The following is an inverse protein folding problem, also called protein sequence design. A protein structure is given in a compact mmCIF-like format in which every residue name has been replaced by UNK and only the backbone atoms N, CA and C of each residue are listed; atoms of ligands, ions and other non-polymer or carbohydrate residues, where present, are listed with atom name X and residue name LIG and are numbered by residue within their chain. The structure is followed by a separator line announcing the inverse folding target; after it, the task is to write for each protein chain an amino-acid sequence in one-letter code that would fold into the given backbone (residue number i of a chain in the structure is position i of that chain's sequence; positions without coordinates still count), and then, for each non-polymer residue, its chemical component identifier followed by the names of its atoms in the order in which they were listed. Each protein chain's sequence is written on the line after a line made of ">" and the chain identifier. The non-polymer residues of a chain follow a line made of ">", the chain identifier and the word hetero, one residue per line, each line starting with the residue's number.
data_IF_254821734302
#
_entry.id   IF_254821734302
#
_cell.length_a   1.000
_cell.length_b   1.000
_cell.length_c   1.000
_cell.angle_alpha   90.00
_cell.angle_beta   90.00
_cell.angle_gamma   90.00
#
_symmetry.space_group_name_H-M   'P 1'
#
loop_
_entity.id
_entity.type
_entity.pdbx_description
1 polymer ?
#
# COMPACT_ATOMS: atom_id res chain seq x y z
N UNK A 1 -20.55 54.14 -32.98
CA UNK A 1 -19.31 53.14 -32.27
C UNK A 1 -19.71 52.73 -30.41
N UNK A 2 -19.93 51.65 -30.75
CA UNK A 2 -19.84 50.74 -29.26
C UNK A 2 -19.13 49.26 -29.51
N UNK A 3 -17.78 49.65 -29.25
CA UNK A 3 -17.25 48.08 -29.22
C UNK A 3 -17.81 47.02 -28.42
N UNK A 4 -18.72 46.12 -28.49
CA UNK A 4 -18.74 44.83 -28.09
C UNK A 4 -17.33 44.20 -27.12
N UNK A 5 -16.92 44.43 -26.15
CA UNK A 5 -16.17 43.72 -25.56
C UNK A 5 -16.14 42.70 -25.85
N UNK A 6 -15.07 41.72 -26.79
CA UNK A 6 -15.24 40.59 -26.86
C UNK A 6 -14.76 39.53 -25.56
N UNK A 7 -16.10 39.17 -24.69
CA UNK A 7 -15.45 38.21 -23.26
C UNK A 7 -15.70 37.01 -23.88
N UNK A 8 -13.69 37.13 -24.18
CA UNK A 8 -12.83 36.11 -24.00
C UNK A 8 -12.82 34.87 -22.75
N UNK A 9 -14.22 34.07 -22.21
CA UNK A 9 -14.34 33.46 -21.16
C UNK A 9 -13.49 32.29 -21.41
N UNK A 10 -12.28 32.81 -21.27
CA UNK A 10 -10.89 31.45 -20.83
C UNK A 10 -11.64 30.72 -19.70
N UNK A 11 -11.64 29.09 -19.97
CA UNK A 11 -12.21 27.94 -19.31
C UNK A 11 -11.53 28.08 -17.59
N UNK A 12 -12.04 28.38 -16.91
CA UNK A 12 -11.48 28.33 -15.44
C UNK A 12 -11.42 26.89 -15.20
N UNK A 13 -10.26 26.35 -15.17
CA UNK A 13 -9.79 25.24 -14.52
C UNK A 13 -9.41 25.51 -13.22
N UNK A 14 -10.10 24.61 -12.31
CA UNK A 14 -10.07 24.17 -10.60
C UNK A 14 -9.10 23.25 -10.41
N UNK A 15 -8.07 23.36 -9.60
CA UNK A 15 -7.17 22.26 -9.36
C UNK A 15 -7.07 21.86 -7.74
N UNK A 16 -6.83 20.96 -7.58
CA UNK A 16 -6.06 20.73 -6.11
C UNK A 16 -4.54 20.72 -6.38
N UNK A 17 -3.64 19.83 -7.60
CA UNK A 17 -2.22 20.20 -7.71
C UNK A 17 -2.39 19.90 -9.04
N UNK A 18 -0.74 20.45 -9.35
CA UNK A 18 -0.76 20.14 -11.01
C UNK A 18 0.63 20.35 -10.69
N UNK A 19 1.41 19.51 -11.59
CA UNK A 19 2.61 19.66 -12.30
C UNK A 19 2.61 19.67 -13.93
N UNK A 20 3.62 20.80 -14.02
CA UNK A 20 3.72 21.37 -15.09
C UNK A 20 5.31 20.81 -15.82
N UNK A 21 4.88 20.47 -17.25
CA UNK A 21 6.25 20.13 -18.18
C UNK A 21 7.40 21.06 -17.80
N UNK A 22 7.21 22.17 -17.54
CA UNK A 22 8.27 23.27 -17.09
C UNK A 22 8.95 23.25 -15.98
N UNK A 23 8.47 22.28 -15.25
CA UNK A 23 9.24 21.85 -13.68
C UNK A 23 8.01 22.72 -12.76
N UNK A 24 7.14 23.36 -13.22
CA UNK A 24 6.38 24.76 -12.49
C UNK A 24 5.81 23.33 -11.40
N UNK A 25 5.49 23.44 -10.14
CA UNK A 25 4.76 22.50 -9.14
C UNK A 25 3.68 23.67 -8.40
N UNK A 26 2.43 23.35 -8.29
CA UNK A 26 1.39 24.02 -8.02
C UNK A 26 -0.01 23.33 -6.64
N UNK A 27 0.51 23.94 -6.08
CA UNK A 27 -0.32 22.82 -5.27
C UNK A 27 -1.58 24.29 -4.35
N UNK A 28 -3.01 23.34 -4.39
CA UNK A 28 -3.75 24.17 -3.49
C UNK A 28 -3.28 24.21 -1.53
N UNK A 29 -3.93 25.57 -1.25
CA UNK A 29 -3.45 25.82 0.16
C UNK A 29 -4.42 26.71 0.50
N UNK A 30 -4.74 26.31 1.90
CA UNK A 30 -6.22 26.55 2.94
C UNK A 30 -5.57 27.41 3.77
N UNK A 31 -5.78 28.96 3.97
CA UNK A 31 -6.07 29.79 4.73
C UNK A 31 -6.88 29.62 6.12
N UNK A 32 -6.48 29.10 7.18
CA UNK A 32 -7.20 28.69 8.07
C UNK A 32 -8.50 30.17 8.58
N UNK A 33 -7.47 30.90 9.08
CA UNK A 33 -8.36 32.14 9.66
C UNK A 33 -9.16 33.23 8.84
N UNK A 34 -9.59 32.99 7.30
CA UNK A 34 -10.38 33.26 6.50
C UNK A 34 -10.69 32.73 5.95
N UNK A 35 -10.73 31.22 5.57
CA UNK A 35 -11.13 29.65 4.60
C UNK A 35 -11.29 30.61 3.75
N UNK A 36 -10.21 30.61 3.24
CA UNK A 36 -10.15 30.90 2.15
C UNK A 36 -8.74 30.06 0.93
N UNK A 37 -8.99 29.37 -0.07
CA UNK A 37 -8.22 28.56 -0.57
C UNK A 37 -7.00 29.30 -1.64
N UNK A 38 -6.05 29.59 -1.83
CA UNK A 38 -5.15 29.78 -2.80
C UNK A 38 -4.04 29.05 -3.56
N UNK A 39 -3.33 29.24 -4.49
CA UNK A 39 -2.31 28.87 -5.23
C UNK A 39 -0.99 28.78 -5.11
N UNK A 40 -0.09 27.66 -3.86
CA UNK A 40 1.34 27.94 -4.14
C UNK A 40 1.50 27.20 -4.99
N UNK A 41 2.79 28.01 -5.59
CA UNK A 41 3.04 27.90 -6.99
C UNK A 41 5.36 28.15 -6.38
N UNK A 42 5.60 27.02 -7.15
CA UNK A 42 6.78 26.66 -6.92
C UNK A 42 7.61 26.68 -8.68
N UNK A 43 8.43 27.52 -8.86
CA UNK A 43 9.06 27.65 -10.44
C UNK A 43 10.25 28.23 -9.72
N UNK A 44 11.14 27.90 -10.88
CA UNK A 44 12.73 27.72 -11.09
C UNK A 44 13.42 28.43 -9.16
N UNK A 45 13.32 27.62 -8.52
CA UNK A 45 13.16 27.82 -7.04
C UNK A 45 12.72 29.09 -6.23
N UNK A 46 11.94 29.45 -7.39
CA UNK A 46 11.22 30.78 -6.19
C UNK A 46 9.71 30.18 -6.00
N UNK A 47 9.07 30.32 -4.66
CA UNK A 47 7.97 30.33 -4.36
C UNK A 47 6.69 31.34 -4.27
N UNK A 48 5.59 31.35 -4.66
CA UNK A 48 4.74 32.51 -4.63
C UNK A 48 3.29 32.02 -3.84
N UNK A 49 2.04 32.92 -3.49
CA UNK A 49 0.46 32.31 -3.42
C UNK A 49 0.35 33.31 -3.99
N UNK A 50 -0.46 32.96 -4.45
CA UNK A 50 -1.80 33.56 -5.40
C UNK A 50 -3.30 32.91 -5.68
N UNK A 51 -4.28 33.93 -6.61
CA UNK A 51 -5.32 33.52 -6.04
C UNK A 51 -5.61 32.22 -7.26
N UNK A 52 -4.78 32.99 -8.78
CA UNK A 52 -4.76 31.61 -9.81
C UNK A 52 -3.44 31.72 -10.22
N UNK A 53 -3.35 31.11 -11.49
CA UNK A 53 -2.03 30.94 -12.41
C UNK A 53 -2.28 30.84 -13.93
N UNK A 54 -1.97 31.48 -14.60
CA UNK A 54 -2.10 31.41 -15.76
C UNK A 54 -0.58 30.80 -16.55
N UNK A 55 -1.37 29.45 -17.59
CA UNK A 55 0.13 28.33 -17.94
C UNK A 55 0.06 28.76 -19.05
N UNK A 56 1.35 28.41 -19.45
CA UNK A 56 1.99 28.73 -20.62
C UNK A 56 1.17 28.62 -22.33
N UNK A 57 -0.04 27.75 -22.09
CA UNK A 57 -0.87 27.80 -22.83
C UNK A 57 -2.33 28.50 -23.06
N UNK A 58 -2.06 29.79 -22.26
CA UNK A 58 -2.91 30.42 -22.18
C UNK A 58 -3.77 30.46 -21.13
N UNK A 59 -4.10 29.14 -20.66
CA UNK A 59 -5.32 28.86 -19.64
C UNK A 59 -5.05 28.96 -18.33
N UNK A 60 -6.10 29.70 -17.91
CA UNK A 60 -6.10 30.31 -16.33
C UNK A 60 -7.05 28.86 -15.37
N UNK A 61 -5.91 28.76 -14.38
CA UNK A 61 -6.23 27.83 -13.16
C UNK A 61 -6.43 28.65 -12.45
N UNK A 62 -7.60 28.09 -11.36
CA UNK A 62 -7.88 28.70 -10.06
C UNK A 62 -8.10 27.19 -8.80
N UNK A 63 -7.73 27.81 -7.36
CA UNK A 63 -7.53 26.41 -6.42
C UNK A 63 -9.42 26.35 -6.61
N UNK A 64 -9.42 24.64 -5.95
CA UNK A 64 -10.63 24.06 -5.89
C UNK A 64 -11.22 24.90 -4.40
N UNK A 65 -12.33 25.76 -4.96
CA UNK A 65 -12.72 26.62 -3.53
C UNK A 65 -13.15 25.51 -2.25
N UNK A 66 -12.89 26.70 -1.52
CA UNK A 66 -13.15 26.22 0.03
C UNK A 66 -14.28 26.04 0.31
N UNK A 67 -15.37 26.64 -0.38
CA UNK A 67 -16.64 26.30 -0.32
C UNK A 67 -17.08 24.67 -0.92
N UNK A 68 -16.32 24.18 -0.96
CA UNK A 68 -16.26 22.49 -1.36
C UNK A 68 -16.45 22.02 0.40
N UNK A 69 -17.58 21.33 0.02
CA UNK A 69 -18.20 20.18 1.08
C UNK A 69 -16.49 19.97 1.97
N UNK A 70 -16.18 18.77 1.45
CA UNK A 70 -14.96 18.21 1.71
C UNK A 70 -13.74 19.50 2.99
N UNK A 71 -13.78 20.31 1.84
CA UNK A 71 -12.77 21.43 2.43
C UNK A 71 -13.49 22.31 3.61
N UNK A 72 -14.86 22.69 3.73
CA UNK A 72 -15.87 23.41 4.39
C UNK A 72 -15.38 22.69 6.09
N UNK A 73 -16.15 21.16 5.50
CA UNK A 73 -15.79 20.54 6.75
C UNK A 73 -14.98 19.89 7.22
N UNK A 74 -13.70 20.72 6.78
CA UNK A 74 -12.59 20.28 7.59
C UNK A 74 -12.00 18.72 7.23
N UNK A 75 -12.52 17.83 6.53
CA UNK A 75 -12.46 16.65 5.81
C UNK A 75 -10.82 16.34 5.32
N UNK A 76 -10.71 17.49 4.30
CA UNK A 76 -9.26 17.31 3.76
C UNK A 76 -8.00 18.29 4.39
N UNK A 77 -7.27 17.79 4.75
CA UNK A 77 -6.32 18.72 5.56
C UNK A 77 -5.06 19.24 4.25
N UNK A 78 -5.03 20.64 4.44
CA UNK A 78 -3.86 21.45 3.73
C UNK A 78 -2.73 22.01 4.03
N UNK A 79 -2.28 22.08 3.81
CA UNK A 79 -1.08 23.48 4.37
C UNK A 79 -1.46 24.70 4.04
N UNK A 80 -0.95 25.12 4.77
CA UNK A 80 -1.69 27.18 4.24
C UNK A 80 -0.64 27.73 3.76
N UNK A 81 0.89 28.01 3.80
CA UNK A 81 1.34 28.06 2.97
C UNK A 81 2.78 27.21 2.76
N UNK A 82 3.94 27.29 1.61
CA UNK A 82 5.30 27.30 1.67
C UNK A 82 5.77 27.54 2.64
N UNK A 83 6.62 27.10 3.57
CA UNK A 83 7.45 27.49 4.71
C UNK A 83 8.62 26.65 4.63
N UNK A 84 10.20 27.96 5.07
CA UNK A 84 11.22 27.41 4.92
C UNK A 84 11.39 26.19 5.90
N UNK A 85 12.88 24.84 6.46
CA UNK A 85 12.97 24.62 7.17
C UNK A 85 14.51 24.59 6.50
N UNK A 86 15.56 24.14 7.79
CA UNK A 86 16.83 23.89 7.95
C UNK A 86 17.09 22.94 7.42
N UNK A 87 16.97 21.82 7.11
CA UNK A 87 17.31 20.95 6.30
C UNK A 87 15.97 19.20 6.65
N UNK A 88 16.74 18.96 5.74
CA UNK A 88 16.09 17.68 5.26
C UNK A 88 15.88 16.45 7.08
N UNK A 89 17.01 16.75 7.98
CA UNK A 89 17.47 15.75 8.98
C UNK A 89 16.67 16.52 10.16
N UNK A 90 16.91 17.85 10.60
CA UNK A 90 15.87 18.80 11.36
C UNK A 90 14.45 18.53 11.23
N UNK A 91 14.00 18.49 9.89
CA UNK A 91 12.80 18.36 9.54
C UNK A 91 11.57 16.66 10.11
N UNK A 92 12.77 15.77 9.63
CA UNK A 92 12.78 14.42 9.89
C UNK A 92 12.63 14.34 11.51
N UNK A 93 14.05 14.87 12.69
CA UNK A 93 13.96 15.33 13.45
C UNK A 93 12.71 16.11 14.44
N UNK A 94 12.11 17.30 14.13
CA UNK A 94 10.64 17.54 14.02
C UNK A 94 9.65 17.12 14.22
N UNK A 95 9.45 16.20 12.68
CA UNK A 95 8.51 14.87 12.77
C UNK A 95 8.39 13.87 14.45
N UNK A 96 9.18 13.29 13.96
CA UNK A 96 9.71 12.50 15.22
C UNK A 96 9.05 13.00 16.63
N UNK A 97 9.89 14.02 16.72
CA UNK A 97 9.49 14.56 18.11
C UNK A 97 8.67 14.87 18.37
N UNK A 98 7.27 15.69 17.48
CA UNK A 98 5.68 15.56 17.48
C UNK A 98 4.85 14.38 17.29
N UNK A 99 5.48 13.13 17.06
CA UNK A 99 5.27 11.70 17.27
C UNK A 99 5.09 11.39 18.21
N UNK A 100 6.39 11.45 18.75
CA UNK A 100 6.66 10.77 20.20
C UNK A 100 5.92 11.64 21.28
N UNK A 101 5.29 12.91 21.49
CA UNK A 101 5.03 13.71 22.21
C UNK A 101 3.32 13.44 21.96
N UNK A 102 3.28 12.51 21.15
CA UNK A 102 1.67 12.59 21.38
C UNK A 102 0.77 10.87 20.47
N UNK A 103 1.90 10.45 20.86
CA UNK A 103 2.03 8.93 21.00
C UNK A 103 2.92 7.59 20.98
N UNK A 104 2.42 6.77 21.52
CA UNK A 104 3.49 5.51 22.12
C UNK A 104 3.49 4.47 20.87
N UNK A 105 4.71 4.90 20.65
CA UNK A 105 4.97 3.40 19.36
C UNK A 105 6.42 3.26 19.42
N UNK A 106 6.85 2.06 18.62
CA UNK A 106 8.08 1.49 18.54
C UNK A 106 9.53 2.38 18.44
N UNK A 107 10.45 3.13 18.79
CA UNK A 107 11.33 4.17 18.27
C UNK A 107 11.42 3.53 16.77
N UNK A 108 11.68 1.97 16.44
CA UNK A 108 11.86 1.70 15.09
C UNK A 108 10.62 2.73 13.98
N UNK A 109 9.35 2.03 14.83
CA UNK A 109 8.36 2.50 13.89
C UNK A 109 8.06 3.83 13.67
N UNK A 110 8.41 4.85 14.92
CA UNK A 110 8.20 6.41 14.62
C UNK A 110 9.36 7.00 13.40
N UNK A 111 10.68 6.17 13.55
CA UNK A 111 11.43 6.03 12.08
C UNK A 111 10.91 6.31 10.75
N UNK A 112 10.17 4.90 10.85
CA UNK A 112 9.52 4.50 9.49
C UNK A 112 8.25 5.55 9.26
N UNK A 113 7.80 6.02 10.22
CA UNK A 113 6.46 7.08 9.88
C UNK A 113 6.66 8.24 9.69
N UNK A 114 8.08 8.63 10.34
CA UNK A 114 7.95 10.07 9.45
C UNK A 114 9.04 9.90 8.43
N UNK A 115 9.59 9.19 7.91
CA UNK A 115 9.79 9.25 6.11
C UNK A 115 8.49 8.76 5.73
N UNK A 116 7.43 7.89 6.16
CA UNK A 116 6.30 7.63 5.44
C UNK A 116 5.31 9.25 5.26
N UNK A 117 6.18 9.76 6.35
CA UNK A 117 4.97 11.05 6.16
C UNK A 117 6.10 11.72 4.39
N UNK A 118 6.93 12.04 5.03
CA UNK A 118 7.53 12.66 3.82
C UNK A 118 7.47 12.13 2.10
N UNK A 119 7.25 10.48 2.32
CA UNK A 119 6.57 9.85 1.49
C UNK A 119 5.85 10.28 0.76
N UNK A 120 4.94 10.60 1.17
CA UNK A 120 3.23 11.39 1.35
C UNK A 120 3.47 12.82 0.44
N UNK A 121 4.63 13.26 1.18
CA UNK A 121 4.60 14.31 0.06
C UNK A 121 5.42 14.47 -1.27
N UNK A 122 5.95 13.48 -1.61
CA UNK A 122 6.34 13.37 -3.07
C UNK A 122 6.21 11.79 -3.70
N UNK A 123 5.18 11.22 -2.94
CA UNK A 123 4.64 9.97 -3.60
C UNK A 123 4.54 9.35 -5.63
N UNK A 124 4.03 10.80 -5.41
CA UNK A 124 3.68 10.89 -7.06
C UNK A 124 5.27 11.06 -7.75
N UNK A 125 6.09 11.01 -7.18
CA UNK A 125 7.73 10.17 -7.61
C UNK A 125 7.17 9.12 -8.41
N UNK A 126 7.00 8.00 -7.06
CA UNK A 126 7.04 6.47 -7.79
C UNK A 126 5.47 6.01 -8.67
N UNK A 127 6.27 4.75 -8.51
CA UNK A 127 4.85 3.61 -9.83
C UNK A 127 4.04 3.20 -7.79
N UNK A 128 4.70 2.20 -7.65
CA UNK A 128 4.44 1.72 -6.13
C UNK A 128 4.51 2.69 -5.06
N UNK A 129 4.17 1.98 -4.09
CA UNK A 129 3.89 2.69 -2.68
C UNK A 129 3.78 1.40 -1.21
N UNK A 130 4.61 1.63 -0.06
CA UNK A 130 4.09 1.09 1.38
C UNK A 130 2.76 1.85 1.57
N UNK A 131 2.01 0.84 2.34
CA UNK A 131 1.12 1.36 3.13
C UNK A 131 1.35 1.41 4.77
N UNK A 132 1.32 2.11 5.75
CA UNK A 132 1.49 1.88 7.02
C UNK A 132 -0.11 1.50 7.61
N UNK A 133 0.41 1.03 8.90
CA UNK A 133 -0.43 -0.34 9.52
C UNK A 133 -0.49 0.20 10.72
N UNK A 134 -1.70 0.16 11.30
CA UNK A 134 -1.14 0.28 13.47
C UNK A 134 -2.21 -0.99 13.68
N UNK A 135 -1.70 -1.89 14.12
CA UNK A 135 -2.48 -3.01 14.69
C UNK A 135 -2.80 -3.13 16.30
N UNK A 136 -3.70 -3.52 16.80
CA UNK A 136 -3.60 -3.77 18.22
C UNK A 136 -5.02 -3.97 18.62
N UNK A 137 -5.40 -4.36 19.51
CA UNK A 137 -6.88 -4.76 20.53
C UNK A 137 -7.01 -2.96 20.68
N UNK A 138 -8.62 -3.05 21.57
CA UNK A 138 -9.07 -2.08 22.35
C UNK A 138 -8.34 -1.42 23.37
N UNK A 139 -8.28 0.03 23.15
CA UNK A 139 -7.38 0.70 24.06
C UNK A 139 -6.12 1.07 23.64
N UNK A 140 -5.37 0.47 22.91
CA UNK A 140 -4.10 0.32 22.10
C UNK A 140 -3.48 1.86 21.83
N UNK A 141 -4.54 2.94 21.66
CA UNK A 141 -3.80 4.21 21.24
C UNK A 141 -3.74 4.02 19.86
N UNK A 142 -4.03 3.44 18.35
CA UNK A 142 -4.24 3.38 17.36
C UNK A 142 -4.83 4.61 15.97
N UNK A 143 -5.85 5.04 17.17
CA UNK A 143 -7.18 6.05 16.47
C UNK A 143 -6.03 7.19 16.70
N UNK A 144 -5.41 7.12 17.98
CA UNK A 144 -4.73 8.27 18.59
C UNK A 144 -3.35 8.44 17.51
N UNK A 145 -2.57 7.70 17.14
CA UNK A 145 -1.53 7.32 15.83
C UNK A 145 -1.93 7.59 14.71
N UNK A 146 -2.95 7.29 14.52
CA UNK A 146 -3.88 7.66 12.79
C UNK A 146 -4.02 8.80 12.97
N UNK A 147 -4.16 9.67 13.85
CA UNK A 147 -5.01 10.89 14.04
C UNK A 147 -3.33 12.05 13.93
N UNK A 148 -2.46 11.68 14.67
CA UNK A 148 -1.36 12.38 14.96
C UNK A 148 -0.38 12.16 13.37
N UNK A 149 -0.53 11.13 13.29
CA UNK A 149 0.72 10.87 12.08
C UNK A 149 -0.39 11.32 10.50
N UNK A 150 -1.29 11.29 10.49
CA UNK A 150 -2.55 11.66 9.11
C UNK A 150 -2.76 13.14 9.51
N UNK A 151 -1.90 13.90 10.51
CA UNK A 151 -2.59 15.49 10.30
C UNK A 151 -0.82 16.16 10.09
N UNK A 152 -0.50 14.73 9.62
CA UNK A 152 1.36 15.46 8.55
C UNK A 152 1.39 14.81 7.36
N UNK A 153 0.09 13.94 7.16
CA UNK A 153 0.42 13.39 5.56
C UNK A 153 -0.32 14.44 4.17
N UNK A 154 0.06 14.08 3.35
CA UNK A 154 0.07 15.32 2.17
C UNK A 154 -1.84 14.68 1.84
N UNK A 155 -2.52 16.04 1.67
CA UNK A 155 -3.90 16.01 1.84
C UNK A 155 -4.51 14.89 2.62
N UNK A 156 -4.12 14.66 3.24
CA UNK A 156 -4.91 13.93 4.10
C UNK A 156 -6.20 14.13 4.75
N UNK A 157 -6.82 12.84 4.06
CA UNK A 157 -8.47 12.62 4.74
C UNK A 157 -8.51 11.47 5.62
N UNK A 158 -9.15 11.90 6.46
CA UNK A 158 -10.17 10.90 7.62
C UNK A 158 -11.52 9.85 7.01
N UNK A 159 -11.28 8.84 6.84
CA UNK A 159 -12.45 7.96 6.89
C UNK A 159 -12.45 7.01 8.23
N UNK A 160 -13.45 6.24 7.69
CA UNK A 160 -13.95 5.32 9.27
C UNK A 160 -14.75 4.18 8.38
N UNK A 161 -14.58 2.66 9.31
CA UNK A 161 -15.50 1.80 9.01
C UNK A 161 -17.42 2.12 9.11
N UNK A 162 -17.60 3.06 9.58
CA UNK A 162 -18.98 3.85 9.66
C UNK A 162 -19.49 4.69 8.48
N UNK A 163 -18.00 5.12 7.04
CA UNK A 163 -18.61 5.66 6.13
C UNK A 163 -18.76 4.34 5.20
N UNK A 164 -19.72 5.18 4.26
CA UNK A 164 -19.91 4.58 2.90
C UNK A 164 -18.61 4.48 2.06
N UNK A 165 -18.13 3.55 0.73
CA UNK A 165 -17.13 3.47 0.78
C UNK A 165 -16.97 4.43 -0.90
N UNK A 166 -18.55 5.23 -0.90
CA UNK A 166 -18.21 5.63 -2.11
C UNK A 166 -17.69 7.13 -2.37
N UNK A 167 -17.59 7.73 -1.50
CA UNK A 167 -17.26 8.82 -1.15
C UNK A 167 -15.21 9.18 -0.74
N UNK A 168 -14.97 7.91 -0.54
CA UNK A 168 -13.79 7.71 -0.28
C UNK A 168 -13.21 7.57 -1.97
N UNK A 169 -13.57 6.75 -2.97
CA UNK A 169 -13.08 6.59 -4.77
C UNK A 169 -13.64 8.14 -5.09
N UNK A 170 -14.14 8.69 -4.71
CA UNK A 170 -14.57 10.61 -5.61
C UNK A 170 -13.50 11.22 -4.24
N UNK A 171 -12.97 10.85 -3.00
CA UNK A 171 -12.11 11.81 -2.26
C UNK A 171 -11.07 11.23 -3.11
N UNK A 172 -10.24 10.18 -2.85
CA UNK A 172 -9.23 10.15 -3.63
C UNK A 172 -8.73 10.58 -4.79
N UNK A 173 -10.16 10.21 -6.06
CA UNK A 173 -9.88 10.40 -7.15
C UNK A 173 -9.85 12.13 -7.34
N UNK A 174 -10.69 12.92 -6.42
CA UNK A 174 -10.45 14.72 -6.57
C UNK A 174 -8.71 14.45 -5.84
N UNK A 175 -8.35 14.56 -5.10
CA UNK A 175 -7.85 15.31 -3.71
C UNK A 175 -6.03 14.72 -4.22
N UNK A 176 -6.06 13.71 -4.50
CA UNK A 176 -5.35 12.69 -4.89
C UNK A 176 -3.94 12.52 -3.56
N UNK A 177 -4.74 12.71 -2.83
CA UNK A 177 -4.48 13.04 -0.73
C UNK A 177 -3.92 11.22 -0.66
N UNK A 178 -3.39 11.23 0.84
CA UNK A 178 -3.71 10.36 2.22
C UNK A 178 -4.60 9.95 2.29
N UNK A 179 -5.41 8.66 2.41
CA UNK A 179 -6.43 7.86 3.04
C UNK A 179 -5.78 7.46 4.05
N UNK A 180 -6.70 8.13 5.35
CA UNK A 180 -6.16 7.60 6.83
C UNK A 180 -7.41 6.83 7.61
N UNK A 181 -7.49 5.47 7.37
CA UNK A 181 -8.88 4.88 7.78
C UNK A 181 -8.60 4.08 9.27
N UNK A 182 -9.39 4.46 10.07
CA UNK A 182 -9.81 3.67 10.98
C UNK A 182 -11.25 2.60 10.67
N UNK A 183 -10.53 1.76 11.57
CA UNK A 183 -11.68 0.44 11.83
C UNK A 183 -11.22 -0.89 9.94
N UNK A 184 -10.71 -0.70 10.25
CA UNK A 184 -10.69 -1.56 8.81
C UNK A 184 -11.05 -3.46 8.83
N UNK A 185 -11.44 -3.30 10.23
CA UNK A 185 -11.69 -5.29 10.49
C UNK A 185 -12.86 -5.09 10.12
N UNK A 186 -13.76 -5.07 8.63
CA UNK A 186 -15.34 -5.33 8.93
C UNK A 186 -15.65 -6.87 9.00
N UNK A 187 -16.43 -7.51 9.70
CA UNK A 187 -16.74 -8.75 9.70
C UNK A 187 -16.96 -9.61 9.06
N UNK A 188 -18.21 -8.76 8.47
CA UNK A 188 -18.92 -9.65 7.04
C UNK A 188 -19.60 -8.30 6.39
N UNK A 189 -19.10 -7.67 5.50
CA UNK A 189 -19.92 -6.98 4.48
C UNK A 189 -19.64 -6.93 2.96
N UNK A 190 -20.36 -5.99 2.03
CA UNK A 190 -20.29 -5.61 0.70
C UNK A 190 -18.98 -4.49 1.01
N UNK A 191 -18.60 -3.89 1.89
CA UNK A 191 -18.30 -2.99 1.59
C UNK A 191 -16.54 -3.26 2.35
N UNK A 192 -16.30 -4.11 2.91
CA UNK A 192 -15.02 -5.14 2.35
C UNK A 192 -14.20 -5.32 1.53
N UNK A 193 -15.46 -6.18 0.84
CA UNK A 193 -15.17 -6.26 -0.21
C UNK A 193 -14.33 -4.75 -1.33
N UNK A 194 -15.62 -3.92 -1.24
CA UNK A 194 -14.67 -2.78 -1.86
C UNK A 194 -13.68 -1.99 -1.16
N UNK A 195 -13.64 -1.87 0.15
CA UNK A 195 -12.30 -1.63 0.54
C UNK A 195 -11.33 -2.34 0.12
N UNK A 196 -11.05 -3.58 0.12
CA UNK A 196 -9.98 -4.36 -0.33
C UNK A 196 -9.66 -4.23 -1.88
N UNK A 197 -10.76 -3.39 -2.69
CA UNK A 197 -9.95 -3.26 -4.02
C UNK A 197 -9.74 -2.24 -3.89
N UNK A 198 -10.06 -0.89 -2.90
CA UNK A 198 -9.58 -0.02 -3.10
C UNK A 198 -8.00 0.28 -2.61
N UNK A 199 -7.50 -1.03 -1.45
CA UNK A 199 -5.90 -1.19 -1.02
C UNK A 199 -5.23 -1.96 -2.03
N UNK A 200 -5.87 -2.74 -2.92
CA UNK A 200 -5.35 -3.70 -3.34
C UNK A 200 -5.05 -3.03 -4.72
N UNK A 201 -5.61 -1.73 -5.48
CA UNK A 201 -5.52 -1.05 -6.37
C UNK A 201 -4.82 -0.12 -6.49
N UNK A 202 -5.14 0.79 -4.88
CA UNK A 202 -3.81 1.98 -4.63
C UNK A 202 -2.93 2.08 -4.56
N UNK A 203 -2.19 0.92 -4.34
CA UNK A 203 -0.68 1.11 -4.06
C UNK A 203 0.20 1.05 -5.67
N UNK A 204 -0.25 0.87 -6.38
CA UNK A 204 0.35 1.20 -7.66
C UNK A 204 -0.08 1.80 -8.83
N UNK A 205 0.83 2.98 -9.16
CA UNK A 205 0.29 3.77 -10.25
C UNK A 205 -1.00 3.27 -11.85
N UNK A 206 -1.78 3.90 -12.22
CA UNK A 206 -2.48 3.11 -13.24
C UNK A 206 -3.43 2.42 -13.35
N UNK A 207 -3.76 1.83 -12.36
CA UNK A 207 -5.19 0.73 -12.21
C UNK A 207 -6.28 1.92 -11.56
N UNK A 208 -7.09 1.79 -12.31
CA UNK A 208 -8.17 2.78 -11.97
C UNK A 208 -9.17 2.01 -11.37
N UNK A 209 -10.23 2.08 -10.60
CA UNK A 209 -11.22 1.26 -9.85
C UNK A 209 -12.29 1.88 -11.22
N UNK A 210 -12.97 1.02 -11.96
CA UNK A 210 -14.29 1.55 -12.76
C UNK A 210 -15.45 1.02 -11.81
N UNK A 211 -16.37 2.42 -11.97
CA UNK A 211 -17.77 2.21 -11.55
C UNK A 211 -18.74 2.66 -13.14
N UNK A 212 -20.05 1.69 -13.13
CA UNK A 212 -21.24 2.14 -13.84
C UNK A 212 -21.79 3.17 -12.68
N UNK A 213 -21.94 4.06 -13.64
CA UNK A 213 -23.05 4.76 -13.04
C UNK A 213 -24.09 5.19 -14.47
N UNK A 214 -25.33 5.46 -13.97
CA UNK A 214 -26.52 5.87 -15.07
C UNK A 214 -25.92 7.33 -15.46
N UNK A 215 -26.68 7.77 -16.49
CA UNK A 215 -26.44 9.19 -16.79
C UNK A 215 -28.07 9.46 -16.86
N UNK A 216 -28.38 11.01 -16.56
CA UNK A 216 -29.51 11.36 -16.80
C UNK A 216 -30.72 10.91 -17.66
N UNK A 217 -29.72 10.06 -18.96
CA UNK A 217 -30.45 9.53 -19.99
C UNK A 217 -31.23 8.23 -19.73
N UNK A 218 -30.48 7.55 -18.63
CA UNK A 218 -30.69 5.94 -18.21
C UNK A 218 -29.33 4.97 -19.07
N UNK A 219 -28.58 5.76 -19.69
CA UNK A 219 -27.50 5.02 -20.71
C UNK A 219 -26.26 4.61 -19.33
N UNK A 220 -25.61 3.77 -19.41
CA UNK A 220 -24.70 2.87 -18.58
C UNK A 220 -23.42 4.12 -18.63
N UNK A 221 -22.73 4.46 -18.09
CA UNK A 221 -21.18 5.51 -18.15
C UNK A 221 -20.22 4.91 -17.28
N UNK A 222 -19.35 4.13 -17.58
CA UNK A 222 -17.91 3.54 -17.32
C UNK A 222 -17.33 4.94 -16.46
N UNK A 223 -17.58 5.29 -15.27
CA UNK A 223 -16.22 6.27 -14.59
C UNK A 223 -15.53 5.48 -13.92
N UNK A 224 -13.98 6.00 -14.45
CA UNK A 224 -12.82 5.22 -13.55
C UNK A 224 -12.28 6.36 -12.39
N UNK A 225 -12.16 5.70 -11.57
CA UNK A 225 -11.75 6.67 -10.66
C UNK A 225 -10.28 6.46 -10.04
N UNK A 226 -9.43 6.99 -10.04
CA UNK A 226 -7.88 6.81 -9.85
C UNK A 226 -7.61 6.99 -8.17
N UNK A 227 -7.27 5.91 -7.36
CA UNK A 227 -7.11 6.06 -6.15
C UNK A 227 -5.84 5.53 -5.81
N UNK A 228 -4.68 6.03 -6.55
CA UNK A 228 -3.31 5.30 -6.66
C UNK A 228 -2.84 6.48 -5.12
N UNK A 229 -2.59 6.22 -4.20
CA UNK A 229 -2.12 7.22 -2.89
C UNK A 229 -1.42 6.66 -1.91
N UNK A 230 -1.06 6.82 -1.21
CA UNK A 230 -0.88 6.66 0.16
C UNK A 230 -1.91 6.28 1.04
N UNK A 231 -1.01 5.16 1.96
CA UNK A 231 -2.75 4.90 2.89
C UNK A 231 -1.96 4.79 4.53
N UNK A 232 -2.84 5.09 5.33
CA UNK A 232 -2.36 4.98 6.49
C UNK A 232 -4.02 3.84 7.10
N UNK A 233 -3.53 2.81 7.99
CA UNK A 233 -4.77 1.89 8.17
C UNK A 233 -4.55 1.73 9.79
N UNK A 234 -5.59 1.72 10.73
CA UNK A 234 -5.82 1.15 11.67
C UNK A 234 -6.88 -0.40 11.84
N UNK A 235 -6.24 -1.05 12.69
CA UNK A 235 -7.43 -2.40 12.34
C UNK A 235 -7.00 -3.44 13.57
N UNK A 236 -7.69 -4.39 14.10
CA UNK A 236 -7.27 -4.96 14.85
C UNK A 236 -6.88 -6.81 14.87
N UNK A 237 -6.96 -6.82 13.61
CA UNK A 237 -6.72 -8.36 12.51
C UNK A 237 -6.12 -8.04 11.35
N UNK A 238 -5.26 -9.12 10.80
CA UNK A 238 -4.68 -9.33 9.69
C UNK A 238 -6.24 -8.72 8.82
N UNK A 239 -5.60 -8.88 7.43
CA UNK A 239 -6.48 -8.95 6.21
C UNK A 239 -5.95 -10.73 6.04
N UNK A 240 -7.44 -11.40 5.41
CA UNK A 240 -7.34 -12.66 5.16
C UNK A 240 -6.21 -13.03 3.59
N UNK A 241 -6.25 -11.91 2.85
CA UNK A 241 -5.54 -12.04 2.05
C UNK A 241 -3.63 -11.52 1.79
N UNK A 242 -2.66 -12.73 2.18
CA UNK A 242 -1.36 -12.57 2.31
C UNK A 242 -0.94 -11.19 0.77
N UNK A 243 -1.64 -11.21 -0.16
CA UNK A 243 -0.86 -10.62 -1.14
C UNK A 243 -1.41 -9.01 -0.21
N UNK A 244 -2.58 -8.53 -0.09
CA UNK A 244 -2.61 -7.29 0.35
C UNK A 244 -2.05 -7.08 1.69
N UNK A 245 -1.58 -8.49 2.67
CA UNK A 245 -0.53 -7.84 4.08
C UNK A 245 0.55 -7.74 3.74
N UNK A 246 1.15 -8.46 2.51
CA UNK A 246 2.55 -8.04 2.15
C UNK A 246 2.77 -6.44 1.79
N UNK A 247 1.19 -5.43 1.26
CA UNK A 247 1.70 -4.09 1.41
C UNK A 247 1.73 -3.44 2.56
N UNK A 248 1.45 -3.41 4.18
CA UNK A 248 1.53 -2.72 5.29
C UNK A 248 2.74 -2.79 5.77
N UNK A 249 3.64 -2.06 5.96
CA UNK A 249 4.52 -1.87 7.14
C UNK A 249 3.56 -1.35 8.80
N UNK A 250 3.55 -2.77 9.40
CA UNK A 250 3.06 -2.34 10.26
C UNK A 250 3.54 -2.44 11.50
N UNK A 251 2.63 -1.48 12.42
CA UNK A 251 3.11 -1.48 14.03
C UNK A 251 2.24 -1.98 14.84
N UNK A 252 2.83 -3.10 15.67
CA UNK A 252 1.56 -4.02 17.00
C UNK A 252 1.88 -3.15 18.10
N UNK A 253 0.35 -2.49 17.86
CA UNK A 253 0.02 -1.36 19.42
C UNK A 253 -0.54 -1.84 20.43
N UNK A 254 -0.43 -1.80 21.70
CA UNK A 254 -0.89 -2.15 23.36
C UNK A 254 0.41 -3.41 23.36
N UNK A 255 1.28 -3.50 23.36
CA UNK A 255 2.24 -4.98 23.71
C UNK A 255 2.93 -4.18 25.40
N UNK A 256 2.75 -2.96 25.67
CA UNK A 256 3.19 -1.88 26.52
C UNK A 256 2.21 -0.93 27.32
N UNK A 257 2.39 -0.62 28.35
CA UNK A 257 1.73 0.25 28.66
C UNK A 257 2.20 1.37 28.21
N UNK A 258 1.34 2.69 28.64
CA UNK A 258 1.43 4.02 27.77
C UNK A 258 2.13 4.69 28.64
N UNK A 259 2.97 5.15 27.73
CA UNK A 259 4.33 6.23 28.72
C UNK A 259 3.18 7.84 29.42
N UNK A 260 3.54 7.91 30.10
CA UNK A 260 2.73 8.96 31.29
C UNK A 260 3.08 10.73 30.88
N UNK A 261 4.00 10.36 30.21
CA UNK A 261 4.54 11.44 29.81
C UNK A 261 3.24 12.12 28.55
N UNK A 262 2.79 11.12 28.33
CA UNK A 262 1.71 10.91 27.06
C UNK A 262 0.19 11.67 27.38
N UNK A 263 -0.11 13.20 26.82
CA UNK A 263 -1.37 13.81 27.12
C UNK A 263 -2.36 12.50 26.60
N UNK A 264 -3.60 12.26 28.01
CA UNK A 264 -4.86 11.08 27.90
C UNK A 264 -5.79 12.15 26.66
N UNK A 265 -6.10 13.67 26.46
CA UNK A 265 -6.88 14.08 25.71
C UNK A 265 -5.92 14.81 24.82
N UNK A 266 -6.01 14.55 23.05
CA UNK A 266 -5.20 15.25 22.54
C UNK A 266 -5.29 16.81 22.53
N UNK A 267 -4.47 17.48 22.70
CA UNK A 267 -4.32 18.95 22.94
C UNK A 267 -4.72 20.15 21.52
N UNK A 268 -5.15 21.03 21.75
CA UNK A 268 -5.38 21.88 20.37
C UNK A 268 -3.73 22.29 19.98
N UNK A 269 -2.98 22.84 20.78
CA UNK A 269 -1.56 23.31 20.35
C UNK A 269 -1.23 21.99 19.66
N UNK A 270 -1.35 20.82 19.30
CA UNK A 270 -1.00 19.61 18.56
C UNK A 270 -1.22 20.05 17.23
N UNK A 271 -2.40 20.89 16.81
CA UNK A 271 -3.14 21.33 15.44
C UNK A 271 -2.36 21.99 14.76
N UNK A 272 -1.72 23.11 15.68
CA UNK A 272 -0.94 24.12 15.58
C UNK A 272 0.32 23.56 15.06
N UNK A 273 1.00 22.98 15.56
CA UNK A 273 2.21 22.12 15.69
C UNK A 273 1.95 21.40 14.75
N UNK A 274 0.94 20.96 13.90
CA UNK A 274 1.19 20.10 12.44
C UNK A 274 0.70 20.63 11.70
N UNK A 275 0.32 21.91 11.93
CA UNK A 275 0.01 23.07 10.74
C UNK A 275 1.13 23.53 10.29
N UNK A 276 2.30 23.95 11.38
CA UNK A 276 3.34 24.32 11.27
C UNK A 276 4.23 23.25 10.13
N UNK A 277 4.68 22.10 10.83
CA UNK A 277 5.47 21.15 10.16
C UNK A 277 4.81 20.90 8.87
N UNK A 278 3.35 20.85 8.78
CA UNK A 278 2.74 20.79 7.01
C UNK A 278 3.42 21.85 6.23
N UNK A 279 3.45 22.90 6.68
CA UNK A 279 3.99 23.87 5.48
C UNK A 279 5.54 23.90 5.53
N UNK A 280 6.11 23.30 5.94
CA UNK A 280 7.45 22.77 6.33
C UNK A 280 7.48 21.83 5.06
N UNK A 281 6.63 20.58 5.33
CA UNK A 281 6.46 19.60 4.29
C UNK A 281 5.61 19.70 2.56
N UNK A 282 5.24 21.13 2.55
CA UNK A 282 4.96 21.30 1.31
C UNK A 282 6.27 21.99 1.09
N UNK A 283 7.18 22.76 1.38
CA UNK A 283 8.41 23.28 0.79
C UNK A 283 9.29 22.09 0.68
N UNK A 284 8.95 21.29 1.27
CA UNK A 284 10.28 19.47 0.98
C UNK A 284 9.67 19.03 -0.17
N UNK A 285 8.21 19.06 -0.51
CA UNK A 285 7.82 18.55 -1.76
C UNK A 285 8.28 19.55 -3.03
N UNK A 286 8.25 20.80 -2.87
CA UNK A 286 8.62 22.15 -3.72
C UNK A 286 9.87 22.05 -4.12
N UNK A 287 11.11 21.33 -3.05
CA UNK A 287 12.25 21.29 -3.08
C UNK A 287 13.08 19.96 -3.94
N UNK A 288 12.10 19.18 -3.73
CA UNK A 288 12.88 17.41 -3.60
C UNK A 288 11.87 16.66 -5.18
N UNK A 289 10.92 17.14 -5.07
CA UNK A 289 9.71 16.21 -5.88
C UNK A 289 10.25 15.78 -7.62
N UNK A 290 10.96 16.71 -8.21
CA UNK A 290 11.41 16.67 -9.28
C UNK A 290 13.26 15.69 -9.38
N UNK A 291 13.76 15.95 -7.81
CA UNK A 291 14.72 15.37 -8.04
C UNK A 291 14.90 13.92 -7.68
N UNK A 292 13.83 12.86 -6.90
CA UNK A 292 13.16 12.08 -6.64
C UNK A 292 13.42 10.85 -8.01
N UNK A 293 14.35 9.75 -7.68
CA UNK A 293 14.35 9.03 -8.77
C UNK A 293 14.67 7.59 -7.69
N UNK A 294 13.85 6.76 -8.42
CA UNK A 294 13.77 4.89 -7.43
C UNK A 294 14.77 4.69 -8.07
N UNK A 295 16.16 4.35 -7.00
CA UNK A 295 17.15 3.54 -6.82
C UNK A 295 16.99 1.72 -6.86
N UNK A 296 17.34 1.83 -7.45
CA UNK A 296 17.08 0.37 -8.19
C UNK A 296 18.16 -0.74 -7.28
N UNK A 297 19.00 -0.35 -7.31
CA UNK A 297 20.75 -0.53 -6.36
C UNK A 297 19.81 -0.99 -4.57
N UNK A 298 18.84 -0.33 -4.39
CA UNK A 298 18.59 -0.87 -2.77
C UNK A 298 17.35 -2.21 -2.83
N UNK A 299 17.42 -2.89 -3.96
CA UNK A 299 16.52 -4.10 -4.20
C UNK A 299 18.03 -4.97 -3.33
N UNK A 300 17.03 -5.77 -2.76
CA UNK A 300 17.67 -6.94 -1.55
C UNK A 300 16.93 -8.45 -1.95
N UNK A 301 18.02 -8.97 -2.64
CA UNK A 301 18.32 -10.06 -2.96
C UNK A 301 17.41 -11.31 -2.04
N UNK A 302 17.30 -11.00 -0.90
CA UNK A 302 16.87 -11.95 0.68
C UNK A 302 15.66 -11.96 0.90
N UNK A 303 15.49 -10.82 0.24
CA UNK A 303 14.00 -10.17 0.58
C UNK A 303 12.73 -10.61 -0.54
N UNK A 304 11.40 -11.04 -0.32
CA UNK A 304 10.79 -11.26 -1.50
C UNK A 304 10.56 -10.11 -2.71
N UNK A 305 10.50 -10.72 -3.87
CA UNK A 305 10.65 -9.08 -5.25
C UNK A 305 9.09 -8.25 -4.50
N UNK A 306 7.71 -8.67 -3.76
CA UNK A 306 7.32 -7.95 -3.56
C UNK A 306 7.07 -6.85 -2.31
N UNK A 307 7.99 -7.27 -1.41
CA UNK A 307 8.68 -6.50 -0.60
C UNK A 307 9.38 -5.83 -1.02
N UNK A 308 9.98 -5.87 -1.50
CA UNK A 308 11.17 -4.90 -2.45
C UNK A 308 10.64 -4.05 -3.52
N UNK A 309 9.66 -4.50 -4.17
CA UNK A 309 8.64 -3.38 -4.38
C UNK A 309 8.32 -2.46 -4.00
N UNK A 310 7.82 -2.51 -2.57
CA UNK A 310 6.91 -1.98 -1.63
C UNK A 310 7.96 -0.65 -0.72
N UNK A 311 9.15 -1.33 -0.65
CA UNK A 311 10.07 -1.15 0.15
C UNK A 311 11.20 0.18 -0.70
N UNK A 312 11.65 -0.52 -1.33
CA UNK A 312 12.27 0.67 -2.71
C UNK A 312 11.98 2.37 -2.50
N UNK A 313 10.69 2.33 -2.80
CA UNK A 313 9.94 3.84 -3.31
C UNK A 313 10.62 4.76 -1.51
N UNK A 314 10.61 3.71 -0.87
CA UNK A 314 10.79 4.30 0.99
C UNK A 314 12.28 4.52 1.05
N UNK A 315 12.83 3.53 0.87
CA UNK A 315 14.42 3.38 0.70
C UNK A 315 15.24 4.34 -0.39
N UNK A 316 14.65 5.08 -1.13
CA UNK A 316 14.94 5.88 -2.13
C UNK A 316 14.79 7.19 -1.52
N UNK A 317 13.96 7.38 -1.26
CA UNK A 317 13.87 8.82 0.22
C UNK A 317 14.89 8.71 1.48
N UNK A 318 15.43 7.91 1.42
CA UNK A 318 16.37 7.98 2.78
C UNK A 318 17.25 7.57 2.29
N UNK A 319 18.72 8.89 2.95
CA UNK A 319 19.85 9.12 2.73
C UNK A 319 20.83 8.40 3.74
N UNK A 320 20.57 8.18 4.82
CA UNK A 320 20.83 6.89 6.15
C UNK A 320 20.78 5.90 5.70
N UNK A 321 22.18 5.60 5.31
CA UNK A 321 22.09 3.86 5.02
C UNK A 321 22.20 3.19 6.70
N UNK A 322 22.30 3.74 7.86
CA UNK A 322 22.03 2.66 9.23
C UNK A 322 20.26 2.74 8.70
N UNK A 323 19.86 3.88 8.54
CA UNK A 323 18.60 3.26 8.69
C UNK A 323 17.76 2.90 7.89
N UNK A 324 18.40 2.67 6.26
CA UNK A 324 17.95 1.64 5.64
C UNK A 324 18.25 0.29 6.03
N UNK A 325 19.15 -0.17 6.43
CA UNK A 325 19.41 -1.46 7.13
C UNK A 325 18.48 -1.53 8.59
N UNK A 326 18.30 -0.23 9.91
CA UNK A 326 17.29 -1.01 10.23
C UNK A 326 16.08 -1.29 9.77
N UNK A 327 15.21 -0.34 8.56
CA UNK A 327 14.30 -0.79 8.08
C UNK A 327 14.08 -1.99 7.34
N UNK A 328 15.13 -2.48 6.62
CA UNK A 328 14.99 -3.91 5.85
C UNK A 328 15.09 -5.49 7.28
N UNK A 329 15.98 -4.74 8.33
CA UNK A 329 15.68 -5.77 9.85
C UNK A 329 14.29 -6.07 10.02
N UNK A 330 14.05 -4.79 10.12
CA UNK A 330 12.59 -4.64 10.39
C UNK A 330 11.52 -5.33 9.74
N UNK A 331 11.46 -5.24 8.33
CA UNK A 331 10.70 -5.83 7.11
C UNK A 331 11.02 -7.52 7.15
N UNK A 332 12.80 -7.84 7.46
CA UNK A 332 13.03 -9.18 7.35
C UNK A 332 12.21 -10.05 8.52
N UNK A 333 12.32 -9.19 9.45
CA UNK A 333 11.40 -9.79 10.87
C UNK A 333 10.25 -10.34 10.41
N UNK A 334 9.10 -9.32 9.85
CA UNK A 334 7.97 -9.81 9.22
C UNK A 334 7.65 -10.69 8.27
N UNK A 335 8.66 -11.12 7.18
CA UNK A 335 8.77 -11.54 6.31
C UNK A 335 9.29 -13.14 6.63
N UNK A 336 9.82 -13.02 7.78
CA UNK A 336 9.87 -14.38 8.41
C UNK A 336 9.03 -14.89 9.38
N UNK A 337 7.94 -13.95 9.60
CA UNK A 337 6.48 -14.17 10.62
C UNK A 337 5.96 -14.53 9.71
N UNK A 338 5.38 -14.11 8.57
CA UNK A 338 4.78 -14.89 7.34
C UNK A 338 5.05 -15.50 6.34
N UNK A 339 6.39 -15.91 6.77
CA UNK A 339 6.96 -17.43 6.15
C UNK A 339 6.78 -18.12 7.39
N UNK A 340 6.89 -18.46 8.56
CA UNK A 340 6.52 -18.89 9.77
C UNK A 340 5.29 -19.56 9.69
N UNK A 341 4.49 -18.30 9.12
CA UNK A 341 2.57 -18.90 9.41
C UNK A 341 2.31 -19.76 7.81
N UNK A 342 3.20 -19.41 6.89
CA UNK A 342 3.17 -20.41 5.77
C UNK A 342 3.63 -21.71 5.66
N UNK A 343 4.63 -21.97 6.90
CA UNK A 343 5.41 -23.11 6.54
C UNK A 343 4.55 -24.00 7.77
N UNK A 344 3.72 -23.51 8.73
CA UNK A 344 2.92 -23.97 9.43
C UNK A 344 1.58 -24.51 8.61
N UNK A 345 0.92 -24.07 7.46
CA UNK A 345 -0.17 -24.05 7.13
C UNK A 345 -0.19 -25.33 6.44
N UNK A 346 -1.82 -25.78 6.56
CA UNK A 346 -2.12 -27.64 6.26
C UNK A 346 -2.09 -27.57 4.07
N UNK A 347 -1.67 -26.72 3.92
CA UNK A 347 -0.79 -26.35 2.61
C UNK A 347 0.98 -26.69 2.43
N UNK A 348 1.79 -26.10 3.50
CA UNK A 348 2.44 -26.28 3.46
C UNK A 348 2.90 -27.87 3.88
N UNK A 349 1.97 -28.66 4.76
CA UNK A 349 1.87 -29.89 5.18
C UNK A 349 1.27 -30.31 4.06
N UNK A 350 1.06 -30.42 3.01
CA UNK A 350 0.75 -31.43 1.89
C UNK A 350 1.49 -31.22 0.93
N UNK A 351 2.28 -30.53 0.78
CA UNK A 351 3.49 -29.83 -0.08
C UNK A 351 4.53 -30.81 0.19
N UNK A 352 4.89 -30.77 1.94
CA UNK A 352 5.76 -31.94 2.16
C UNK A 352 5.64 -33.22 2.48
N UNK A 353 4.13 -33.96 2.31
CA UNK A 353 3.82 -34.74 2.44
C UNK A 353 4.30 -35.23 0.63
N UNK A 354 3.70 -34.60 -0.61
CA UNK A 354 3.80 -34.45 -1.94
C UNK A 354 5.58 -34.44 -2.17
N UNK A 355 6.24 -33.90 -1.53
CA UNK A 355 8.25 -34.17 -1.69
C UNK A 355 8.43 -35.11 -1.45
N UNK A 356 7.73 -35.59 0.07
CA UNK A 356 8.45 -37.03 0.35
C UNK A 356 8.16 -38.05 -0.41
N UNK A 357 7.24 -37.65 -1.22
CA UNK A 357 6.60 -38.89 -1.78
C UNK A 357 6.97 -39.35 -2.79
N UNK A 358 7.63 -37.79 -4.08
CA UNK A 358 8.39 -37.38 -5.36
C UNK A 358 9.97 -38.20 -5.05
N UNK A 359 10.48 -37.87 -3.37
CA UNK A 359 12.01 -38.43 -2.97
C UNK A 359 11.99 -39.45 -3.11
N UNK A 360 10.70 -40.59 -2.56
CA UNK A 360 10.95 -42.17 -2.83
C UNK A 360 11.10 -42.52 -4.22
N UNK A 361 10.70 -41.84 -5.46
CA UNK A 361 11.59 -42.00 -6.14
C UNK A 361 10.45 -42.57 -7.27
N UNK A 362 9.26 -42.03 -6.84
CA UNK A 362 7.54 -42.82 -7.06
C UNK A 362 8.06 -41.88 -8.63
N UNK A 363 7.85 -42.31 -9.76
CA UNK A 363 7.21 -42.01 -11.26
C UNK A 363 5.88 -42.12 -11.72
N UNK A 364 5.26 -42.21 -10.90
CA UNK A 364 3.38 -42.32 -10.99
C UNK A 364 2.58 -41.07 -10.43
N UNK A 365 1.30 -41.11 -11.09
CA UNK A 365 0.70 -40.18 -10.46
C UNK A 365 -0.02 -40.50 -9.03
N UNK A 366 0.00 -40.03 -8.11
CA UNK A 366 -0.12 -39.99 -6.73
C UNK A 366 -1.54 -39.82 -6.40
N UNK A 367 -2.27 -40.94 -5.63
CA UNK A 367 -4.07 -40.96 -5.62
C UNK A 367 -4.17 -39.56 -4.39
N UNK A 368 -4.99 -38.94 -4.25
CA UNK A 368 -5.53 -38.18 -3.48
C UNK A 368 -5.84 -38.77 -2.20
N UNK A 369 -6.45 -39.86 -2.04
CA UNK A 369 -6.43 -41.02 -1.64
C UNK A 369 -5.09 -41.24 -0.25
N UNK A 370 -3.83 -41.45 -1.05
CA UNK A 370 -2.74 -41.79 -0.75
C UNK A 370 -2.34 -40.47 0.27
N UNK A 371 -2.33 -39.19 -0.63
CA UNK A 371 -1.78 -37.96 0.32
C UNK A 371 -2.52 -37.83 1.73
N UNK A 372 -3.62 -37.89 1.81
CA UNK A 372 -4.57 -37.90 2.79
C UNK A 372 -4.09 -38.76 4.00
N UNK A 373 -3.98 -40.47 3.36
CA UNK A 373 -3.40 -41.16 4.57
C UNK A 373 -2.22 -40.77 5.11
N UNK A 374 -0.56 -40.35 3.81
CA UNK A 374 0.84 -40.05 4.38
C UNK A 374 -0.06 -38.76 5.55
N UNK A 375 -0.68 -37.89 5.08
CA UNK A 375 -0.91 -36.09 5.73
C UNK A 375 -1.49 -36.81 6.55
N UNK A 376 -2.28 -37.65 7.33
CA UNK A 376 -2.96 -38.21 8.13
C UNK A 376 -2.49 -38.46 9.44
N UNK A 377 -1.25 -39.58 8.74
CA UNK A 377 -0.25 -40.06 9.50
C UNK A 377 1.15 -39.51 10.34
N UNK A 378 1.36 -38.23 9.48
CA UNK A 378 2.07 -37.18 9.78
C UNK A 378 1.52 -36.39 11.02
N UNK A 379 0.49 -36.04 9.94
CA UNK A 379 -0.49 -34.77 11.05
C UNK A 379 -1.60 -34.46 11.95
N UNK A 380 -2.02 -35.83 11.78
CA UNK A 380 -3.05 -35.65 12.99
C UNK A 380 -3.57 -35.11 14.13
N UNK A 381 -2.47 -34.90 14.87
CA UNK A 381 -2.72 -34.43 16.15
C UNK A 381 -2.51 -32.92 16.15
N UNK A 382 -1.72 -32.35 14.80
CA UNK A 382 -1.74 -30.80 14.65
C UNK A 382 -2.79 -30.06 14.81
N UNK A 383 -3.90 -30.76 14.44
CA UNK A 383 -5.39 -30.02 13.83
C UNK A 383 -6.63 -30.67 14.66
N UNK A 384 -7.17 -29.72 14.84
CA UNK A 384 -8.73 -29.91 15.76
C UNK A 384 -9.65 -31.04 14.74
N UNK A 385 -9.29 -30.75 13.46
CA UNK A 385 -10.27 -31.23 12.74
C UNK A 385 -9.35 -32.36 11.72
N UNK A 386 -10.13 -33.84 11.31
CA UNK A 386 -9.78 -34.25 10.62
C UNK A 386 -9.73 -33.67 8.88
N UNK A 387 -8.49 -34.23 8.59
CA UNK A 387 -7.85 -33.30 7.12
C UNK A 387 -8.58 -34.50 6.26
N UNK A 388 -9.80 -34.19 5.72
CA UNK A 388 -10.29 -35.27 4.63
C UNK A 388 -9.81 -35.54 3.21
N UNK A 389 -10.01 -36.23 2.54
CA UNK A 389 -9.38 -36.45 1.07
C UNK A 389 -10.31 -35.57 0.16
N UNK A 390 -11.37 -35.02 0.59
CA UNK A 390 -12.22 -33.23 0.18
C UNK A 390 -11.52 -32.53 0.78
N UNK A 391 -10.65 -32.23 1.54
CA UNK A 391 -10.14 -30.78 1.98
C UNK A 391 -8.74 -31.42 0.84
N UNK A 392 -8.58 -32.05 1.40
CA UNK A 392 -6.50 -32.30 0.63
C UNK A 392 -7.22 -32.00 -0.88
N UNK A 393 -8.11 -32.52 -1.76
CA UNK A 393 -8.28 -32.41 -3.00
C UNK A 393 -8.98 -30.81 -3.09
N UNK A 394 -9.26 -30.17 -2.29
CA UNK A 394 -9.64 -28.67 -2.56
C UNK A 394 -8.54 -28.04 -2.32
N UNK A 395 -7.58 -28.39 -1.33
CA UNK A 395 -6.35 -27.67 -1.25
C UNK A 395 -5.39 -27.76 -2.93
N UNK A 396 -5.37 -28.90 -3.07
CA UNK A 396 -5.04 -29.22 -4.62
C UNK A 396 -5.29 -27.97 -5.48
N UNK A 397 -6.43 -27.87 -6.17
CA UNK A 397 -7.28 -27.48 -7.11
C UNK A 397 -6.89 -26.01 -6.64
N UNK A 398 -7.54 -25.57 -5.69
CA UNK A 398 -8.23 -24.48 -5.40
C UNK A 398 -6.87 -23.74 -4.48
N UNK A 399 -6.35 -23.57 -4.08
CA UNK A 399 -5.20 -23.20 -3.60
C UNK A 399 -3.76 -22.81 -4.37
N UNK A 400 -3.51 -24.63 -4.00
CA UNK A 400 -1.95 -24.71 -4.83
C UNK A 400 -2.23 -24.52 -6.23
N UNK A 401 -3.31 -24.39 -7.28
CA UNK A 401 -3.95 -24.85 -8.51
C UNK A 401 -3.29 -25.65 -9.36
N UNK A 402 -2.52 -26.84 -8.51
CA UNK A 402 -2.24 -28.32 -8.93
C UNK A 402 -3.64 -29.14 -9.91
N UNK A 403 -2.93 -29.19 -11.15
CA UNK A 403 -3.96 -30.35 -11.99
C UNK A 403 -4.37 -31.28 -10.86
N UNK A 404 -5.39 -32.18 -11.11
CA UNK A 404 -5.61 -33.56 -11.22
C UNK A 404 -6.55 -34.07 -11.36
N UNK A 405 -6.73 -34.81 -12.38
CA UNK A 405 -7.68 -36.26 -13.12
C UNK A 405 -8.08 -37.35 -12.15
N UNK A 406 -9.37 -37.68 -12.85
CA UNK A 406 -9.77 -38.73 -12.49
C UNK A 406 -9.21 -40.01 -13.37
N UNK A 407 -8.92 -40.97 -12.38
CA UNK A 407 -7.97 -42.20 -12.77
C UNK A 407 -8.56 -43.67 -12.07
N UNK A 408 -9.00 -44.20 -12.82
CA UNK A 408 -9.95 -45.84 -12.42
C UNK A 408 -10.76 -45.52 -11.09
N UNK A 409 -11.49 -44.35 -11.22
CA UNK A 409 -12.22 -44.23 -10.05
C UNK A 409 -12.46 -43.22 -9.45
N UNK A 410 -11.14 -42.78 -8.77
CA UNK A 410 -10.39 -42.23 -7.72
C UNK A 410 -9.33 -40.96 -8.66
N UNK A 411 -9.35 -39.61 -8.25
CA UNK A 411 -8.70 -38.67 -8.40
C UNK A 411 -7.41 -38.51 -7.74
N UNK A 412 -6.11 -38.19 -8.99
CA UNK A 412 -4.78 -38.37 -8.86
C UNK A 412 -4.07 -36.80 -9.35
N UNK A 413 -3.01 -36.63 -8.73
CA UNK A 413 -1.80 -35.56 -9.21
C UNK A 413 -1.36 -36.11 -10.16
N UNK A 414 -1.02 -35.84 -11.52
CA UNK A 414 0.21 -36.12 -12.30
C UNK A 414 1.04 -36.06 -12.05
N UNK A 415 2.00 -36.65 -12.69
CA UNK A 415 3.79 -36.70 -12.18
C UNK A 415 3.68 -35.32 -13.32
N UNK A 416 3.70 -34.48 -13.99
CA UNK A 416 3.61 -33.65 -14.74
C UNK A 416 3.63 -32.35 -14.02
N UNK A 417 2.99 -32.43 -12.48
CA UNK A 417 2.74 -31.33 -11.56
C UNK A 417 4.36 -31.71 -10.25
N UNK A 418 5.44 -32.38 -10.46
CA UNK A 418 6.77 -32.43 -9.75
C UNK A 418 7.10 -31.20 -9.95
N UNK A 419 7.61 -30.56 -10.78
CA UNK A 419 8.27 -29.28 -11.21
C UNK A 419 7.70 -28.09 -10.08
N UNK A 420 6.06 -28.03 -10.48
CA UNK A 420 5.19 -27.03 -9.64
C UNK A 420 5.57 -27.24 -8.31
N UNK A 421 5.48 -28.76 -7.83
CA UNK A 421 5.20 -28.66 -6.48
C UNK A 421 6.47 -28.40 -5.50
N UNK A 422 7.74 -28.79 -6.40
CA UNK A 422 9.27 -28.42 -5.84
C UNK A 422 9.50 -26.83 -5.80
N UNK A 423 8.40 -25.80 -6.86
CA UNK A 423 8.56 -24.52 -6.45
C UNK A 423 7.55 -23.94 -5.34
N UNK A 424 6.24 -24.48 -5.61
CA UNK A 424 5.52 -24.41 -4.16
C UNK A 424 6.12 -25.33 -3.02
N UNK A 425 7.20 -25.83 -2.78
CA UNK A 425 7.56 -26.09 -1.67
C UNK A 425 8.50 -24.81 -0.82
N UNK A 426 9.18 -24.25 -2.13
CA UNK A 426 10.10 -23.27 -1.83
C UNK A 426 9.50 -22.22 -1.38
N UNK A 427 8.17 -22.00 -1.95
CA UNK A 427 7.16 -20.57 -1.59
C UNK A 427 6.66 -20.93 -0.30
N UNK A 428 6.22 -22.10 -0.01
CA UNK A 428 5.45 -22.14 1.37
C UNK A 428 6.69 -22.40 2.58
N UNK A 429 7.64 -22.36 2.35
CA UNK A 429 8.90 -22.92 2.83
C UNK A 429 8.92 -24.56 3.83
N UNK A 430 9.09 -25.33 2.45
CA UNK A 430 8.96 -27.07 2.94
C UNK A 430 10.61 -27.13 2.43
N UNK A 431 11.08 -25.88 1.40
CA UNK A 431 12.50 -26.46 1.14
C UNK A 431 13.39 -24.91 1.59
N UNK A 432 14.60 -25.11 1.39
CA UNK A 432 15.11 -23.76 1.28
C UNK A 432 15.53 -23.13 -0.24
N UNK A 433 15.66 -21.84 0.11
CA UNK A 433 16.42 -21.52 -1.15
C UNK A 433 16.87 -22.00 -2.14
N UNK A 434 17.93 -22.12 -0.93
CA UNK A 434 19.73 -22.97 -1.41
C UNK A 434 19.83 -24.38 -2.14
N UNK A 435 18.68 -24.65 -1.92
CA UNK A 435 18.68 -26.08 -2.58
C UNK A 435 18.44 -25.81 -3.89
N UNK A 436 18.42 -25.03 -4.68
CA UNK A 436 17.65 -24.36 -6.51
C UNK A 436 19.56 -25.24 -7.09
N UNK A 437 20.35 -25.62 -6.45
CA UNK A 437 21.89 -25.98 -6.87
C UNK A 437 21.65 -27.47 -6.95
N UNK A 438 20.66 -28.16 -6.65
CA UNK A 438 20.19 -29.66 -6.99
C UNK A 438 20.38 -30.03 -8.39
N UNK A 439 20.81 -30.41 -9.28
CA UNK A 439 21.35 -30.81 -10.76
C UNK A 439 20.81 -31.27 -10.93
N UNK A 440 19.18 -31.60 -10.53
CA UNK A 440 17.52 -32.24 -11.44
C UNK A 440 16.59 -31.18 -11.97
N UNK A 441 16.89 -30.15 -11.51
CA UNK A 441 16.05 -29.52 -12.08
C UNK A 441 16.50 -28.36 -13.72
N UNK A 442 17.85 -29.10 -13.97
CA UNK A 442 18.05 -27.59 -14.97
C UNK A 442 18.58 -28.59 -16.16
N UNK A 443 17.52 -29.90 -16.49
CA UNK A 443 17.38 -30.48 -17.93
C UNK A 443 16.00 -29.94 -18.94
N UNK A 444 15.54 -29.72 -18.39
CA UNK A 444 14.29 -29.56 -18.98
C UNK A 444 13.76 -28.07 -20.23
N UNK A 445 14.67 -26.86 -19.93
CA UNK A 445 14.63 -26.08 -20.52
C UNK A 445 14.68 -25.79 -21.82
N UNK A 446 15.05 -26.97 -22.62
CA UNK A 446 15.20 -27.64 -23.96
C UNK A 446 14.45 -28.09 -24.89
N UNK A 447 13.55 -27.50 -25.24
CA UNK A 447 12.61 -28.11 -26.14
C UNK A 447 12.63 -27.21 -27.59
N UNK A 448 13.35 -28.04 -28.30
CA UNK A 448 13.77 -27.26 -29.72
C UNK A 448 12.54 -27.11 -30.22
N UNK A 449 12.74 -26.13 -31.55
CA UNK A 449 12.06 -25.46 -32.84
C UNK A 449 11.98 -26.61 -33.73
N UNK A 450 11.13 -28.16 -33.60
CA UNK A 450 11.16 -28.16 -34.76
C UNK A 450 9.85 -27.50 -35.74
N UNK A 451 10.26 -27.16 -36.72
CA UNK A 451 10.42 -26.38 -38.08
C UNK A 451 9.64 -27.75 -38.87
N UNK A 452 8.70 -27.82 -39.05
CA UNK A 452 7.78 -28.61 -40.27
C UNK A 452 7.05 -27.66 -41.27
N UNK A 453 8.06 -28.10 -42.34
CA UNK A 453 7.54 -27.48 -43.99
C UNK A 453 6.48 -28.04 -44.51
N UNK A 454 6.05 -27.82 -45.59
CA UNK A 454 5.04 -27.93 -46.79
C UNK A 454 3.96 -27.58 -46.16
N UNK A 455 3.55 -26.44 -47.15
CA UNK A 455 3.88 -26.30 -48.90
C UNK A 455 4.74 -25.19 -49.82
#
# INVERSE_FOLDING_TARGET
>A
MTSKSSNTGGIIHKIVSEQLADGTIIETVLTPATQTTFLAIYKDGNTCVDSSYIKASGEKVEPIKASNNLIKHGVVNFAERPEAYESIEQLINDIQTYIYRYVDISDHFRKIASYYILLTWVYDAFNELPYLRLRGDFGSGKTRALFVIGSLCNKAFFASGASTVSPIFHTLDTFRGTLIFDEADFRFSDEKSELVKIFNNGNVRGFPLLRTAMTAKREFDPQAFNVYGPKVVAMRKAFDDSALESRFLTEEMGQHRMRHDIPINLPDIQKDEARLLRNQLLMYRFKTLHGIKIDVSLVDSSLSPRLNQILVPLLSIIHDESLRNDIREAVRSFDQKLYAERSSSVEAGVLEILQSIYNTGLDRAISISDITTAFTERFANEYDRPVTARVVGGILRKRLRLLTYKSHGVYVLPITEKAKVAELCIRYGVMDRKDENDPVLGRLGDMGTCSTGIE
#
